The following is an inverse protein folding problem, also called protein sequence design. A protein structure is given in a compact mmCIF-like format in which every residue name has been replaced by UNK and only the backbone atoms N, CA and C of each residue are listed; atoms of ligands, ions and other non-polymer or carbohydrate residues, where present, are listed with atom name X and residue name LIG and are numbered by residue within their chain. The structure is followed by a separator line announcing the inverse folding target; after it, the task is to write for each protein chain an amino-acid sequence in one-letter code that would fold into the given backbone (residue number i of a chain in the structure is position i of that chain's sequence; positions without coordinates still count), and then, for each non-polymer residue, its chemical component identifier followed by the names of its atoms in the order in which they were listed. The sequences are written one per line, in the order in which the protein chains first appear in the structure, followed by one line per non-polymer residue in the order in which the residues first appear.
data_IF_290560863129
#
_entry.id   IF_290560863129
#
_cell.length_a   1.000
_cell.length_b   1.000
_cell.length_c   1.000
_cell.angle_alpha   90.00
_cell.angle_beta   90.00
_cell.angle_gamma   90.00
#
_symmetry.space_group_name_H-M   'P 1'
#
loop_
_entity.id
_entity.type
_entity.pdbx_description
1 polymer ?
#
# COMPACT_ATOMS: atom_id res chain seq x y z
N UNK A 1 -31.13 7.36 5.54
CA UNK A 1 -30.49 5.73 5.53
C UNK A 1 -29.67 5.46 4.19
N UNK A 2 -30.29 4.99 3.06
CA UNK A 2 -29.45 5.02 1.97
C UNK A 2 -28.82 6.29 1.34
N UNK A 3 -29.52 7.62 1.63
CA UNK A 3 -28.91 8.86 0.74
C UNK A 3 -27.72 9.05 1.90
N UNK A 4 -27.86 8.87 3.27
CA UNK A 4 -26.41 8.97 4.41
C UNK A 4 -25.49 8.13 3.73
N UNK A 5 -25.61 7.02 3.38
CA UNK A 5 -24.65 6.06 3.02
C UNK A 5 -23.92 6.46 1.35
N UNK A 6 -24.52 6.98 0.59
CA UNK A 6 -24.38 7.93 -0.31
C UNK A 6 -23.57 9.07 -0.12
N UNK A 7 -24.23 9.70 0.87
CA UNK A 7 -23.34 10.89 0.99
C UNK A 7 -22.06 10.24 1.51
N UNK A 8 -22.06 9.64 2.71
CA UNK A 8 -21.10 9.41 3.29
C UNK A 8 -20.03 8.58 2.11
N UNK A 9 -20.12 7.29 1.13
CA UNK A 9 -19.39 7.37 0.07
C UNK A 9 -19.08 8.78 -0.92
N UNK A 10 -19.42 9.46 -1.61
CA UNK A 10 -19.48 10.43 -2.45
C UNK A 10 -18.64 11.15 -1.64
N UNK A 11 -18.43 12.10 -0.32
CA UNK A 11 -17.73 12.46 0.60
C UNK A 11 -16.14 11.66 1.01
N UNK A 12 -16.36 10.63 1.33
CA UNK A 12 -14.92 10.26 2.05
C UNK A 12 -14.31 8.70 1.42
N UNK A 13 -15.04 8.30 0.49
CA UNK A 13 -14.27 7.37 -0.31
C UNK A 13 -13.00 7.72 -0.98
N UNK A 14 -13.43 9.28 -1.66
CA UNK A 14 -11.58 9.77 -2.23
C UNK A 14 -10.93 10.39 -1.25
N UNK A 15 -11.72 11.34 0.01
CA UNK A 15 -10.80 11.17 1.03
C UNK A 15 -9.58 10.08 1.79
N UNK A 16 -10.58 8.43 2.06
CA UNK A 16 -9.63 7.73 2.15
C UNK A 16 -9.03 7.04 1.41
N UNK A 17 -9.36 7.43 -0.49
CA UNK A 17 -8.42 6.66 -1.45
C UNK A 17 -6.91 7.65 -1.08
N UNK A 18 -6.68 8.89 -1.50
CA UNK A 18 -5.62 9.82 -0.53
C UNK A 18 -5.18 9.70 0.37
N UNK A 19 -5.69 9.02 1.46
CA UNK A 19 -4.79 9.54 2.48
C UNK A 19 -4.26 7.93 2.65
N UNK A 20 -4.51 7.25 2.02
CA UNK A 20 -4.42 5.64 1.91
C UNK A 20 -3.68 4.99 0.87
N UNK A 21 -2.68 4.33 0.89
CA UNK A 21 -2.05 3.59 -0.08
C UNK A 21 -2.41 2.17 -0.22
N UNK A 22 -2.68 1.35 -1.61
CA UNK A 22 -3.14 0.33 -1.78
C UNK A 22 -1.92 -0.54 -2.20
N UNK A 23 -1.74 -1.40 -0.83
CA UNK A 23 -0.70 -2.75 -1.05
C UNK A 23 -1.10 -3.51 -2.41
N UNK A 24 0.15 -4.16 -3.40
CA UNK A 24 -0.01 -4.91 -4.89
C UNK A 24 0.15 -5.83 -4.20
N UNK A 25 -0.62 -7.16 -4.32
CA UNK A 25 -0.23 -8.40 -3.99
C UNK A 25 -1.07 -9.27 -5.18
N UNK A 26 0.24 -10.50 -4.98
CA UNK A 26 -0.66 -11.62 -5.58
C UNK A 26 -1.41 -12.14 -6.01
N UNK A 27 -2.14 -12.29 -4.06
CA UNK A 27 -3.16 -13.32 -3.86
C UNK A 27 -3.67 -12.39 -2.44
N UNK A 28 -4.89 -12.77 -2.38
CA UNK A 28 -5.36 -11.61 -1.02
C UNK A 28 -4.67 -12.20 -0.01
N UNK A 29 -3.60 -13.21 0.78
CA UNK A 29 -3.02 -14.00 1.66
C UNK A 29 -1.75 -13.38 1.33
N UNK A 30 -1.44 -13.13 0.02
CA UNK A 30 -0.07 -13.01 -0.11
C UNK A 30 0.62 -11.63 0.68
N UNK A 31 1.67 -11.69 1.01
CA UNK A 31 2.54 -10.52 1.53
C UNK A 31 2.50 -9.32 0.07
N UNK A 32 1.98 -7.98 0.69
CA UNK A 32 2.68 -6.86 -0.40
C UNK A 32 3.83 -6.94 -1.00
N UNK A 33 3.79 -6.87 -2.15
CA UNK A 33 5.30 -6.78 -3.42
C UNK A 33 5.70 -5.59 -3.79
N UNK A 34 4.30 -4.35 -3.58
CA UNK A 34 4.66 -3.08 -3.77
C UNK A 34 3.14 -2.48 -3.56
N UNK A 35 3.16 -1.28 -3.94
CA UNK A 35 1.86 -0.49 -3.30
C UNK A 35 1.55 0.32 -4.73
N UNK A 36 0.27 1.11 -4.78
CA UNK A 36 -0.23 2.29 -5.68
C UNK A 36 -0.59 3.35 -4.66
N UNK A 37 -0.04 4.68 -5.00
CA UNK A 37 -0.17 5.85 -4.49
C UNK A 37 -1.20 6.54 -5.31
N UNK A 38 -3.17 6.76 -4.86
CA UNK A 38 -3.49 7.56 -5.36
C UNK A 38 -3.48 8.96 -5.20
N UNK A 39 -3.33 9.54 -6.40
CA UNK A 39 -3.05 11.35 -6.02
C UNK A 39 -4.17 12.19 -6.92
N UNK A 40 -5.22 11.61 -7.62
CA UNK A 40 -6.69 11.97 -7.60
C UNK A 40 -7.74 11.36 -7.32
N UNK A 41 -8.57 11.89 -6.99
CA UNK A 41 -9.81 10.67 -7.04
C UNK A 41 -11.03 11.55 -7.17
N UNK A 42 -12.04 11.30 -8.30
CA UNK A 42 -13.36 12.31 -8.01
C UNK A 42 -14.73 10.91 -8.10
N UNK A 43 -15.31 11.47 -7.63
CA UNK A 43 -16.75 10.64 -6.76
C UNK A 43 -18.02 11.91 -7.39
N UNK A 44 -19.01 10.93 -8.38
CA UNK A 44 -20.52 11.58 -8.31
C UNK A 44 -21.49 10.30 -8.48
N UNK A 45 -22.41 11.07 -8.09
CA UNK A 45 -23.12 9.78 -7.67
C UNK A 45 -24.43 9.86 -9.32
N UNK A 46 -24.53 8.87 -9.75
CA UNK A 46 -25.65 8.83 -11.30
C UNK A 46 -26.87 8.75 -10.75
N UNK A 47 -27.52 9.10 -11.76
CA UNK A 47 -28.55 9.09 -11.83
C UNK A 47 -29.54 7.66 -11.12
N UNK A 48 -29.27 6.50 -11.44
CA UNK A 48 -29.65 5.40 -10.94
C UNK A 48 -29.60 4.93 -9.82
N UNK A 49 -27.99 6.18 -8.35
CA UNK A 49 -28.14 5.85 -7.36
C UNK A 49 -26.90 5.05 -7.05
N UNK A 50 -26.10 4.66 -8.14
CA UNK A 50 -24.83 4.10 -8.11
C UNK A 50 -23.36 4.98 -8.22
N UNK A 51 -22.50 4.83 -7.82
CA UNK A 51 -21.45 6.00 -7.59
C UNK A 51 -20.47 5.09 -8.56
N UNK A 52 -20.25 6.46 -9.54
CA UNK A 52 -18.95 6.49 -10.48
C UNK A 52 -17.75 7.02 -9.60
N UNK A 53 -17.06 6.36 -9.26
CA UNK A 53 -15.44 6.84 -9.01
C UNK A 53 -14.10 6.79 -10.39
N UNK A 54 -13.82 7.37 -10.40
CA UNK A 54 -12.24 7.80 -10.93
C UNK A 54 -11.14 8.14 -10.06
N UNK A 55 -10.25 7.44 -10.39
CA UNK A 55 -9.32 7.69 -9.87
C UNK A 55 -7.62 7.78 -10.60
N UNK A 56 -6.78 8.40 -10.46
CA UNK A 56 -5.35 8.48 -10.97
C UNK A 56 -4.38 8.62 -9.79
N UNK A 57 -3.40 7.49 -10.41
CA UNK A 57 -1.92 7.04 -9.10
C UNK A 57 -0.85 6.84 -9.71
N UNK A 58 -0.02 6.58 -9.46
CA UNK A 58 1.23 6.11 -9.71
C UNK A 58 1.83 4.88 -8.72
N UNK A 59 2.68 4.00 -8.71
CA UNK A 59 2.80 2.32 -7.65
C UNK A 59 4.37 1.98 -8.50
N UNK A 60 4.22 1.15 -7.55
CA UNK A 60 5.28 -0.18 -8.32
C UNK A 60 4.91 -1.41 -7.71
N UNK A 61 5.56 -2.20 -8.69
CA UNK A 61 5.34 -3.70 -7.90
C UNK A 61 6.78 -4.46 -8.33
N UNK A 62 6.71 -5.70 -7.76
CA UNK A 62 7.78 -6.52 -7.53
C UNK A 62 7.43 -7.93 -8.30
N UNK A 63 8.64 -8.52 -9.20
CA UNK A 63 8.12 -10.20 -9.07
C UNK A 63 10.02 -10.58 -9.01
N UNK A 64 9.65 -11.69 -9.06
CA UNK A 64 11.09 -12.45 -9.39
C UNK A 64 11.77 -12.14 -11.25
N UNK A 65 10.50 -11.97 -11.80
CA UNK A 65 10.95 -12.04 -13.54
C UNK A 65 11.18 -10.57 -13.68
N UNK A 66 10.12 -9.60 -13.41
CA UNK A 66 10.87 -8.01 -13.90
C UNK A 66 11.31 -7.46 -13.03
N UNK A 67 11.86 -7.86 -12.01
CA UNK A 67 12.03 -7.03 -10.05
C UNK A 67 11.27 -6.13 -10.48
N UNK A 68 11.48 -4.87 -9.68
CA UNK A 68 10.59 -3.78 -9.79
C UNK A 68 10.32 -3.21 -10.97
N UNK A 69 8.73 -2.73 -10.74
CA UNK A 69 7.86 -2.04 -11.91
C UNK A 69 7.77 -1.10 -11.21
N UNK A 70 7.63 0.25 -12.23
CA UNK A 70 7.04 1.52 -11.64
C UNK A 70 6.18 1.59 -13.41
N UNK A 71 4.98 2.13 -12.54
CA UNK A 71 3.84 2.18 -13.26
C UNK A 71 3.26 3.59 -12.68
N UNK A 72 2.11 4.17 -13.77
CA UNK A 72 0.78 4.90 -13.76
C UNK A 72 -0.24 4.50 -13.93
N UNK A 73 -1.29 4.16 -12.85
CA UNK A 73 -2.63 3.15 -13.25
C UNK A 73 -3.55 4.74 -13.33
N UNK A 74 -4.77 4.27 -13.93
CA UNK A 74 -5.90 5.32 -13.53
C UNK A 74 -7.13 4.35 -14.06
N UNK A 75 -8.44 4.79 -13.62
CA UNK A 75 -9.53 4.08 -13.69
C UNK A 75 -10.63 4.91 -13.38
N UNK A 76 -11.73 4.49 -14.00
CA UNK A 76 -12.91 4.95 -13.94
C UNK A 76 -13.94 3.80 -13.81
N UNK A 77 -14.65 3.90 -12.24
CA UNK A 77 -15.50 2.57 -12.08
C UNK A 77 -17.28 2.74 -12.02
N UNK A 78 -18.07 2.65 -11.93
CA UNK A 78 -19.13 2.37 -11.70
C UNK A 78 -19.22 1.41 -10.84
N UNK A 79 -19.96 1.74 -9.22
CA UNK A 79 -19.97 0.73 -8.04
C UNK A 79 -21.46 0.86 -7.67
N UNK A 80 -22.22 -0.39 -7.68
CA UNK A 80 -23.49 -0.75 -7.33
C UNK A 80 -22.90 -1.12 -5.67
N UNK A 81 -24.04 -0.43 -4.88
CA UNK A 81 -23.87 0.17 -3.19
C UNK A 81 -25.28 -0.79 -3.01
N UNK A 82 -24.68 -1.91 -1.97
CA UNK A 82 -24.77 -2.55 -0.89
C UNK A 82 -24.72 -2.02 0.40
N UNK A 83 -25.57 -2.87 1.10
CA UNK A 83 -25.00 -2.87 2.55
C UNK A 83 -25.86 -3.91 3.39
N UNK A 84 -25.29 -4.88 4.63
CA UNK A 84 -25.41 -5.49 5.65
C UNK A 84 -25.22 -4.91 7.09
N UNK A 85 -26.18 -5.33 8.05
CA UNK A 85 -25.86 -5.23 9.20
C UNK A 85 -26.02 -6.01 10.04
N UNK A 86 -25.04 -6.06 10.73
CA UNK A 86 -25.07 -7.25 12.06
C UNK A 86 -24.65 -6.31 13.35
N UNK A 87 -25.88 -6.42 14.21
CA UNK A 87 -25.50 -6.13 15.15
C UNK A 87 -25.76 -3.77 15.36
N UNK A 88 -24.76 -3.44 15.52
CA UNK A 88 -24.46 -2.18 15.11
C UNK A 88 -23.69 -1.79 14.79
N UNK A 89 -22.92 -2.87 14.04
CA UNK A 89 -22.02 -2.81 12.73
C UNK A 89 -22.53 -2.80 11.12
N UNK A 90 -22.19 -1.65 10.76
CA UNK A 90 -22.93 -1.66 9.45
C UNK A 90 -21.99 -2.16 8.36
N UNK A 91 -22.12 -2.68 7.22
CA UNK A 91 -21.08 -3.49 6.06
C UNK A 91 -21.88 -2.75 4.92
N UNK A 92 -20.87 -1.90 4.75
CA UNK A 92 -21.65 -1.29 2.96
C UNK A 92 -20.20 -1.65 2.28
N UNK A 93 -21.01 -2.40 0.91
CA UNK A 93 -20.37 -3.16 0.19
C UNK A 93 -20.29 -2.15 -1.41
N UNK A 94 -19.62 -1.96 -1.87
CA UNK A 94 -19.14 -1.33 -3.18
C UNK A 94 -18.41 -2.36 -4.10
N UNK A 95 -20.06 -2.80 -4.77
CA UNK A 95 -19.18 -4.34 -6.20
C UNK A 95 -18.88 -3.49 -7.21
N UNK A 96 -18.38 -3.51 -8.02
CA UNK A 96 -18.03 -3.13 -9.74
C UNK A 96 -19.08 -3.68 -10.34
N UNK A 97 -20.58 -2.98 -10.78
CA UNK A 97 -20.83 -2.69 -11.77
C UNK A 97 -20.10 -3.07 -13.31
N UNK A 98 -19.61 -1.97 -13.81
CA UNK A 98 -18.65 -2.48 -14.81
C UNK A 98 -17.20 -1.23 -14.92
N UNK A 99 -16.05 -1.82 -15.33
CA UNK A 99 -15.31 -0.67 -15.51
C UNK A 99 -15.42 0.16 -16.52
N UNK A 100 -15.67 1.36 -16.55
CA UNK A 100 -15.87 2.43 -17.81
C UNK A 100 -14.64 3.03 -18.69
N UNK A 101 -13.64 3.19 -17.70
CA UNK A 101 -12.15 3.05 -18.39
C UNK A 101 -11.15 2.53 -17.75
N UNK A 102 -9.88 2.15 -17.71
CA UNK A 102 -9.06 1.76 -17.42
C UNK A 102 -7.05 2.18 -18.18
N UNK A 103 -6.46 2.23 -17.64
CA UNK A 103 -5.16 2.83 -18.34
C UNK A 103 -4.21 2.28 -17.34
N UNK A 104 -3.18 1.62 -17.55
CA UNK A 104 -1.96 1.12 -17.25
C UNK A 104 -0.81 1.25 -18.13
N UNK A 105 0.23 2.53 -17.69
CA UNK A 105 1.47 2.99 -18.50
C UNK A 105 2.53 2.18 -17.34
N UNK A 106 3.51 1.72 -17.85
CA UNK A 106 4.74 1.30 -17.69
C UNK A 106 5.44 2.22 -17.89
N UNK A 107 6.31 2.81 -16.80
CA UNK A 107 7.22 3.82 -16.23
C UNK A 107 8.80 3.05 -16.67
N UNK A 108 8.87 1.95 -15.92
CA UNK A 108 10.47 1.30 -15.78
C UNK A 108 10.02 -0.37 -15.36
N UNK A 109 11.11 -0.92 -15.76
CA UNK A 109 11.19 -2.30 -15.59
C UNK A 109 12.65 -2.84 -15.19
N UNK A 110 12.88 -2.66 -13.94
CA UNK A 110 14.37 -3.28 -13.33
C UNK A 110 15.58 -4.06 -13.93
N UNK A 111 14.49 -4.90 -14.62
CA UNK A 111 15.46 -5.72 -15.02
C UNK A 111 15.92 -5.73 -16.24
N UNK A 112 17.23 -5.41 -16.69
CA UNK A 112 17.81 -4.67 -17.97
C UNK A 112 17.64 -6.15 -19.14
N UNK A 113 17.80 -7.32 -18.65
CA UNK A 113 17.37 -8.08 -19.44
C UNK A 113 17.02 -9.70 -18.91
N UNK A 114 16.28 -10.55 -18.97
CA UNK A 114 16.16 -11.91 -18.02
C UNK A 114 17.73 -12.28 -18.55
N UNK A 115 18.26 -12.84 -17.49
CA UNK A 115 19.33 -13.41 -17.80
C UNK A 115 19.78 -14.71 -18.46
N UNK A 116 20.03 -14.34 -20.07
CA UNK A 116 19.92 -15.36 -21.37
C UNK A 116 18.74 -16.50 -20.77
N UNK A 117 17.65 -16.60 -19.89
CA UNK A 117 17.15 -17.70 -19.61
C UNK A 117 16.29 -18.12 -20.49
N UNK A 118 15.75 -19.57 -20.26
CA UNK A 118 15.38 -20.32 -21.80
C UNK A 118 13.84 -19.83 -21.58
N UNK A 119 13.47 -19.32 -20.88
CA UNK A 119 12.04 -18.65 -20.83
C UNK A 119 11.62 -17.08 -21.65
N UNK A 120 12.64 -16.52 -21.74
CA UNK A 120 12.31 -15.06 -22.26
C UNK A 120 11.67 -15.32 -23.54
N UNK A 121 11.51 -16.10 -24.52
CA UNK A 121 10.94 -16.27 -26.07
C UNK A 121 9.74 -16.79 -25.65
N UNK A 122 9.60 -17.43 -23.81
CA UNK A 122 8.06 -18.33 -23.62
C UNK A 122 7.24 -17.02 -23.00
N UNK A 123 7.84 -15.80 -22.58
CA UNK A 123 7.01 -14.68 -22.12
C UNK A 123 5.92 -14.23 -23.58
N UNK A 124 4.89 -14.20 -23.22
CA UNK A 124 4.18 -13.39 -23.79
C UNK A 124 4.25 -12.30 -24.41
N UNK A 125 4.81 -11.84 -25.53
CA UNK A 125 5.82 -10.45 -26.21
C UNK A 125 6.92 -10.59 -26.11
N UNK A 126 7.84 -11.89 -25.45
CA UNK A 126 8.98 -12.11 -25.86
C UNK A 126 9.97 -11.04 -25.13
N UNK A 127 9.16 -9.99 -24.18
CA UNK A 127 10.34 -9.00 -23.55
C UNK A 127 9.61 -8.90 -21.87
N UNK A 128 10.31 -8.56 -20.92
CA UNK A 128 9.59 -7.84 -19.63
C UNK A 128 8.71 -6.86 -19.76
N UNK A 129 9.41 -6.87 -21.03
CA UNK A 129 8.10 -4.97 -20.91
C UNK A 129 7.05 -5.24 -21.77
N UNK A 130 6.93 -6.22 -22.88
CA UNK A 130 5.98 -6.36 -23.02
C UNK A 130 4.98 -7.69 -22.20
N UNK A 131 5.60 -8.13 -21.42
CA UNK A 131 5.04 -9.31 -20.54
C UNK A 131 4.66 -8.09 -19.34
N UNK A 132 5.07 -7.23 -18.47
CA UNK A 132 4.47 -6.04 -17.70
C UNK A 132 3.60 -5.80 -18.21
N UNK A 133 3.55 -5.08 -19.74
CA UNK A 133 2.65 -4.66 -20.35
C UNK A 133 0.73 -5.23 -20.04
N UNK A 134 0.94 -6.74 -20.64
CA UNK A 134 0.00 -6.95 -20.78
C UNK A 134 -0.52 -7.68 -19.10
N UNK A 135 0.30 -8.00 -18.36
CA UNK A 135 0.18 -8.65 -16.84
C UNK A 135 -0.64 -7.52 -16.07
N UNK A 136 -0.01 -6.29 -16.81
CA UNK A 136 -0.64 -4.86 -15.70
C UNK A 136 -1.89 -4.72 -15.97
N UNK A 137 -2.42 -5.07 -17.36
CA UNK A 137 -4.02 -4.77 -17.64
C UNK A 137 -4.58 -5.51 -16.89
N UNK A 138 -3.99 -6.79 -16.97
CA UNK A 138 -4.97 -7.45 -15.95
C UNK A 138 -5.30 -7.35 -14.62
N UNK A 139 -4.20 -7.84 -14.14
CA UNK A 139 -3.54 -7.34 -12.82
C UNK A 139 -5.01 -5.94 -11.88
N UNK A 140 -4.67 -4.89 -12.76
CA UNK A 140 -5.58 -3.60 -12.71
C UNK A 140 -7.10 -4.11 -12.71
N UNK A 141 -7.64 -5.25 -13.70
CA UNK A 141 -8.64 -5.25 -14.04
C UNK A 141 -9.03 -6.01 -12.56
N UNK A 142 -8.09 -7.11 -12.51
CA UNK A 142 -8.51 -8.07 -11.38
C UNK A 142 -9.01 -7.38 -9.87
N UNK A 143 -8.05 -6.49 -9.57
CA UNK A 143 -8.06 -5.48 -8.48
C UNK A 143 -9.41 -4.44 -8.54
N UNK A 144 -9.48 -3.72 -9.50
CA UNK A 144 -10.60 -2.88 -9.68
C UNK A 144 -11.93 -4.05 -9.99
N UNK A 145 -12.08 -5.23 -10.04
CA UNK A 145 -13.08 -5.96 -10.34
C UNK A 145 -13.62 -6.76 -8.63
N UNK A 146 -12.57 -7.17 -7.87
CA UNK A 146 -12.56 -7.12 -6.07
C UNK A 146 -13.67 -6.46 -5.65
N UNK A 147 -14.08 -4.50 -5.81
CA UNK A 147 -14.90 -3.90 -4.99
C UNK A 147 -13.70 -3.80 -3.56
N UNK A 148 -15.12 -2.90 -2.63
CA UNK A 148 -14.45 -3.45 -1.38
C UNK A 148 -15.53 -3.02 -0.43
N UNK A 149 -15.01 -3.51 0.74
CA UNK A 149 -16.23 -3.21 2.10
C UNK A 149 -16.11 -2.28 2.96
N UNK A 150 -16.70 -1.16 3.56
CA UNK A 150 -16.99 -0.68 4.23
C UNK A 150 -17.41 -0.66 5.67
N UNK A 151 -16.55 -1.34 6.22
CA UNK A 151 -17.18 -1.99 8.20
C UNK A 151 -17.80 -0.52 9.09
N UNK A 152 -18.31 0.24 9.48
CA UNK A 152 -18.96 1.16 10.42
C UNK A 152 -19.78 0.61 11.07
N UNK A 153 -18.23 0.90 13.00
CA UNK A 153 -19.24 0.78 14.07
C UNK A 153 -19.49 1.71 14.63
N UNK A 154 -20.36 1.16 15.85
CA UNK A 154 -21.27 2.48 16.01
C UNK A 154 -20.80 3.74 16.92
N UNK A 155 -19.74 3.54 17.43
CA UNK A 155 -18.79 4.51 17.88
C UNK A 155 -18.20 5.42 16.80
N UNK A 156 -18.94 5.26 15.42
CA UNK A 156 -18.55 6.19 14.45
C UNK A 156 -16.67 5.68 13.26
N UNK A 157 -16.56 4.84 13.61
CA UNK A 157 -15.15 4.58 12.77
C UNK A 157 -15.66 3.67 11.84
N UNK A 158 -14.49 3.94 10.68
CA UNK A 158 -14.61 3.13 9.59
C UNK A 158 -13.56 2.33 9.74
N UNK A 159 -13.49 1.31 8.81
CA UNK A 159 -12.59 0.05 8.50
C UNK A 159 -13.04 0.02 7.40
N UNK A 160 -11.85 0.18 6.12
CA UNK A 160 -11.67 -0.22 4.92
C UNK A 160 -11.04 -1.67 4.48
N UNK A 161 -12.01 -2.22 3.50
CA UNK A 161 -11.83 -3.35 3.11
C UNK A 161 -11.48 -3.99 1.95
N UNK A 162 -10.41 -4.16 0.72
CA UNK A 162 -10.35 -4.78 -0.38
C UNK A 162 -11.39 -6.08 -0.50
N UNK A 163 -12.19 -5.65 -1.75
CA UNK A 163 -13.22 -7.60 -1.84
C UNK A 163 -14.36 -7.02 -0.64
N UNK A 164 -15.08 -8.49 -0.76
CA UNK A 164 -16.56 -8.40 -0.10
C UNK A 164 -16.23 -9.00 1.04
N UNK A 165 -16.36 -8.26 2.37
CA UNK A 165 -16.46 -9.23 3.51
C UNK A 165 -17.84 -9.63 4.16
N UNK A 166 -17.42 -10.56 4.37
CA UNK A 166 -19.58 -10.89 4.75
C UNK A 166 -19.37 -10.75 6.68
N UNK A 167 -20.60 -10.19 6.66
CA UNK A 167 -21.05 -9.84 8.25
C UNK A 167 -20.17 -10.68 9.48
N UNK A 168 -19.41 -10.47 10.31
CA UNK A 168 -18.80 -10.83 11.38
C UNK A 168 -16.78 -11.59 10.95
N UNK A 169 -17.13 -10.63 9.52
CA UNK A 169 -15.33 -10.77 9.44
C UNK A 169 -14.91 -9.45 9.41
N UNK A 170 -13.37 -9.38 9.44
CA UNK A 170 -12.73 -8.19 9.51
C UNK A 170 -11.66 -8.66 8.36
N UNK A 171 -10.72 -7.04 7.76
CA UNK A 171 -9.88 -7.77 7.25
C UNK A 171 -8.58 -8.10 7.91
N UNK A 172 -7.76 -8.94 7.38
CA UNK A 172 -6.84 -9.75 7.95
C UNK A 172 -5.74 -8.90 8.48
N UNK A 173 -5.23 -8.64 9.32
CA UNK A 173 -4.17 -7.85 9.63
C UNK A 173 -2.90 -8.42 10.13
N UNK A 174 -1.49 -7.84 10.20
CA UNK A 174 -0.45 -8.40 10.50
C UNK A 174 -0.42 -8.65 11.96
N UNK A 175 -0.78 -7.76 12.82
CA UNK A 175 -1.37 -7.15 14.19
C UNK A 175 -2.71 -7.54 15.17
N UNK A 176 -3.11 -8.32 15.81
CA UNK A 176 -4.12 -8.02 16.63
C UNK A 176 -4.46 -6.93 16.66
N UNK A 177 -5.23 -5.75 16.38
CA UNK A 177 -6.19 -4.37 16.98
C UNK A 177 -6.13 -4.10 18.25
N UNK A 178 -5.48 -4.02 19.23
CA UNK A 178 -5.71 -3.57 20.23
C UNK A 178 -6.79 -2.63 20.29
N UNK A 179 -8.09 -2.77 21.47
CA UNK A 179 -9.02 -1.38 21.21
C UNK A 179 -8.73 -0.34 21.59
N UNK A 180 -8.44 0.52 20.96
CA UNK A 180 -7.89 1.72 21.48
C UNK A 180 -7.88 3.29 20.65
N UNK A 181 -8.03 4.03 21.06
CA UNK A 181 -8.07 5.73 20.30
C UNK A 181 -7.27 6.02 18.98
N UNK A 182 -6.63 5.13 18.99
CA UNK A 182 -5.72 5.71 17.73
C UNK A 182 -5.89 4.92 16.30
N UNK A 183 -5.55 5.94 15.27
CA UNK A 183 -6.32 5.84 13.82
C UNK A 183 -5.12 4.72 12.79
N UNK A 184 -5.79 3.79 12.75
CA UNK A 184 -4.46 2.56 11.83
C UNK A 184 -4.60 2.72 10.68
N UNK A 185 -3.44 3.26 9.86
CA UNK A 185 -3.16 3.77 8.91
C UNK A 185 -2.62 2.24 7.79
N UNK A 186 -1.98 1.37 8.49
CA UNK A 186 -1.68 -0.05 7.97
C UNK A 186 -1.70 -0.76 8.78
N UNK A 187 -2.14 -1.98 8.46
CA UNK A 187 -1.38 -3.79 9.06
C UNK A 187 -1.32 -4.53 8.19
N UNK A 188 0.04 -4.69 8.10
CA UNK A 188 0.07 -5.70 6.94
C UNK A 188 1.18 -5.70 7.09
N UNK A 189 1.46 -7.62 5.92
CA UNK A 189 2.70 -8.06 5.57
C UNK A 189 3.29 -7.71 4.28
N UNK A 190 4.51 -7.61 4.18
CA UNK A 190 5.70 -6.85 2.99
C UNK A 190 6.32 -7.52 2.76
N UNK A 191 6.73 -8.11 1.17
CA UNK A 191 7.67 -8.13 1.08
C UNK A 191 8.89 -7.74 0.26
N UNK A 192 9.74 -7.29 1.20
CA UNK A 192 10.94 -6.55 0.73
C UNK A 192 12.46 -7.39 0.20
N UNK A 193 12.45 -7.34 -0.74
CA UNK A 193 13.91 -7.44 -1.81
C UNK A 193 15.29 -7.09 -1.59
N UNK A 194 16.47 -7.55 -1.91
CA UNK A 194 17.53 -6.40 -1.59
C UNK A 194 17.33 -5.35 -2.95
N UNK A 195 18.11 -3.77 -2.58
CA UNK A 195 17.91 -3.13 -3.23
C UNK A 195 16.66 -2.72 -3.14
N UNK A 196 15.49 -2.76 -2.51
CA UNK A 196 14.28 -2.46 -2.72
C UNK A 196 13.34 -1.38 -1.13
N UNK A 197 12.66 -0.84 -1.32
CA UNK A 197 12.11 0.12 -0.60
C UNK A 197 10.32 0.41 -0.73
N UNK A 198 9.64 0.18 0.70
CA UNK A 198 8.22 0.12 0.95
C UNK A 198 8.10 1.49 1.47
N UNK A 199 7.06 2.25 0.80
CA UNK A 199 6.74 3.37 1.40
C UNK A 199 4.95 3.75 1.60
N UNK A 200 4.95 3.57 3.36
CA UNK A 200 3.70 4.10 3.54
C UNK A 200 3.57 5.13 4.01
N UNK A 201 2.44 5.72 3.54
CA UNK A 201 1.98 7.34 3.27
C UNK A 201 1.18 7.92 2.12
N UNK A 202 0.01 8.88 2.66
CA UNK A 202 0.91 10.15 3.79
C UNK A 202 -0.22 9.76 5.12
N UNK A 203 0.75 10.02 5.63
CA UNK A 203 -0.05 9.13 7.20
C UNK A 203 0.13 11.10 8.51
N UNK A 204 -1.23 11.54 8.13
CA UNK A 204 -1.79 12.82 8.86
C UNK A 204 -1.85 12.65 10.65
N UNK A 205 -0.53 13.06 11.03
CA UNK A 205 -0.88 13.82 12.28
C UNK A 205 -1.51 15.04 12.48
N UNK A 206 -2.70 14.95 13.43
CA UNK A 206 -4.08 16.36 13.40
C UNK A 206 -3.15 17.70 14.31
N UNK A 207 -2.75 16.80 15.41
CA UNK A 207 -1.92 17.61 16.81
C UNK A 207 -0.80 17.20 16.60
N UNK A 208 -0.04 18.35 17.70
CA UNK A 208 1.34 18.43 17.86
C UNK A 208 1.48 17.25 19.08
N UNK A 209 0.34 16.93 19.68
CA UNK A 209 0.85 15.90 21.07
C UNK A 209 0.70 14.55 20.60
N UNK A 210 0.57 14.69 19.44
CA UNK A 210 0.48 13.07 18.49
C UNK A 210 1.93 12.59 18.29
N UNK A 211 1.79 11.16 18.28
CA UNK A 211 3.10 10.15 17.54
C UNK A 211 2.20 9.29 16.56
N UNK A 212 3.43 8.97 15.88
CA UNK A 212 3.20 7.71 15.11
C UNK A 212 3.67 6.80 15.42
N UNK A 213 3.14 5.75 15.49
CA UNK A 213 3.24 4.46 16.72
C UNK A 213 3.49 3.19 15.43
N UNK A 214 4.90 3.06 15.48
CA UNK A 214 5.46 1.74 14.92
C UNK A 214 5.39 0.60 15.57
N UNK A 215 4.48 -0.92 15.06
CA UNK A 215 4.94 -1.95 15.47
C UNK A 215 5.40 -2.59 14.31
N UNK A 216 6.51 -3.48 14.46
CA UNK A 216 7.68 -4.12 13.27
C UNK A 216 7.48 -5.66 13.84
N UNK A 217 7.65 -6.42 13.08
CA UNK A 217 8.21 -7.59 12.98
C UNK A 217 9.67 -8.11 11.81
N UNK A 218 10.36 -8.69 11.64
CA UNK A 218 11.08 -8.87 10.40
C UNK A 218 11.95 -9.98 10.45
N UNK A 219 11.43 -11.02 9.43
CA UNK A 219 11.60 -12.24 9.23
C UNK A 219 12.86 -12.73 7.71
N UNK A 220 13.14 -13.04 7.27
CA UNK A 220 13.49 -13.96 6.19
C UNK A 220 14.76 -13.13 5.83
N UNK A 221 15.17 -11.69 6.31
CA UNK A 221 16.78 -11.00 6.73
C UNK A 221 16.90 -10.79 7.84
N UNK A 222 18.02 -10.34 8.08
CA UNK A 222 19.30 -10.46 8.95
C UNK A 222 18.11 -9.29 9.94
N UNK A 223 18.26 -8.19 9.28
CA UNK A 223 17.89 -6.79 9.50
C UNK A 223 16.98 -6.06 8.82
N UNK A 224 16.25 -4.76 8.63
CA UNK A 224 15.61 -3.70 7.37
C UNK A 224 15.55 -2.54 8.24
N UNK A 225 16.25 -1.10 7.40
CA UNK A 225 16.21 0.13 8.34
C UNK A 225 14.72 0.50 8.07
N UNK A 226 14.31 1.68 9.57
CA UNK A 226 13.04 2.27 8.87
C UNK A 226 13.50 3.48 9.40
N UNK A 227 12.51 4.45 8.67
CA UNK A 227 13.04 5.86 8.21
C UNK A 227 11.44 6.24 8.24
N UNK A 228 11.53 7.80 8.97
CA UNK A 228 10.28 8.84 9.11
C UNK A 228 10.89 9.98 8.61
N UNK A 229 9.80 10.37 7.60
CA UNK A 229 10.03 11.25 6.70
C UNK A 229 9.21 12.34 7.00
N UNK A 230 9.22 14.01 6.74
CA UNK A 230 7.90 14.77 6.29
C UNK A 230 7.46 14.23 5.29
N UNK A 231 6.47 14.13 4.61
CA UNK A 231 5.87 14.14 2.71
C UNK A 231 6.62 14.71 1.89
N UNK A 232 7.12 16.31 1.92
CA UNK A 232 7.30 17.35 0.84
C UNK A 232 8.57 16.56 0.79
N UNK A 233 9.87 15.85 1.74
CA UNK A 233 10.88 15.24 1.07
C UNK A 233 10.91 13.86 0.72
N UNK A 234 10.00 13.40 0.72
CA UNK A 234 9.24 11.75 0.06
C UNK A 234 8.82 11.71 -1.26
N UNK A 235 7.63 13.39 -1.83
CA UNK A 235 7.42 12.73 -2.73
C UNK A 235 8.28 13.17 -4.13
N UNK A 236 9.55 13.74 -4.22
CA UNK A 236 10.24 13.52 -5.32
C UNK A 236 11.43 12.58 -5.31
N UNK A 237 11.05 12.14 -4.12
CA UNK A 237 11.74 10.25 -3.52
C UNK A 237 11.64 9.37 -3.99
N UNK A 238 9.75 8.92 -3.88
CA UNK A 238 9.53 8.25 -4.24
C UNK A 238 9.13 8.44 -5.90
N UNK A 239 9.24 9.65 -6.59
CA UNK A 239 8.40 9.83 -7.93
C UNK A 239 9.70 9.15 -8.63
N UNK A 240 11.30 9.47 -7.85
CA UNK A 240 12.33 8.83 -8.65
C UNK A 240 12.35 7.22 -8.73
N UNK A 241 11.97 6.68 -7.39
CA UNK A 241 12.11 5.31 -7.08
C UNK A 241 11.26 4.74 -7.76
N UNK A 242 10.10 5.60 -8.48
CA UNK A 242 8.97 4.86 -9.23
C UNK A 242 9.55 4.77 -10.62
N UNK A 243 10.72 5.93 -11.15
CA UNK A 243 11.09 6.27 -12.51
C UNK A 243 12.69 5.58 -12.85
N UNK A 244 13.29 5.54 -11.93
CA UNK A 244 13.94 5.08 -11.52
C UNK A 244 14.99 3.91 -11.48
N UNK A 245 15.82 2.84 -12.30
CA UNK A 245 16.23 1.67 -11.69
C UNK A 245 16.71 1.41 -10.18
N UNK A 246 17.89 2.44 -10.00
CA UNK A 246 18.88 2.66 -8.90
C UNK A 246 17.72 3.31 -8.18
N UNK A 247 17.72 2.91 -6.86
CA UNK A 247 17.22 3.59 -5.95
C UNK A 247 17.97 4.71 -5.61
N UNK A 248 17.19 5.75 -5.57
CA UNK A 248 18.26 6.82 -5.41
C UNK A 248 18.85 7.40 -4.29
N UNK A 249 19.28 7.68 -3.11
CA UNK A 249 19.98 7.85 -1.68
C UNK A 249 18.88 9.09 -1.27
N UNK A 250 18.71 8.78 0.67
CA UNK A 250 17.90 9.32 0.95
C UNK A 250 17.83 10.84 0.59
N UNK A 251 16.53 11.17 1.16
CA UNK A 251 16.32 12.37 0.56
C UNK A 251 16.99 13.92 1.35
N UNK A 252 16.71 13.64 2.85
CA UNK A 252 17.22 14.56 3.81
C UNK A 252 17.56 13.72 5.05
N UNK A 253 18.13 14.25 6.14
CA UNK A 253 17.99 13.34 7.61
C UNK A 253 16.73 13.36 8.20
N UNK A 254 15.78 11.63 8.04
CA UNK A 254 15.10 11.55 8.59
C UNK A 254 14.85 12.31 9.99
N UNK A 255 13.22 12.43 11.17
CA UNK A 255 13.11 12.21 12.07
C UNK A 255 13.50 11.05 12.80
N UNK A 256 12.84 9.71 12.37
CA UNK A 256 13.25 8.27 12.82
C UNK A 256 14.39 7.73 11.89
N UNK A 257 15.30 7.43 12.18
CA UNK A 257 16.51 6.29 11.62
C UNK A 257 16.47 5.02 12.43
N UNK A 258 16.66 3.88 12.15
CA UNK A 258 16.74 3.17 13.33
C UNK A 258 16.64 2.10 12.39
N UNK A 259 17.21 0.83 12.93
CA UNK A 259 17.37 -0.49 12.19
C UNK A 259 16.27 -1.71 12.80
N UNK A 260 15.74 -2.43 12.59
CA UNK A 260 14.79 -3.35 13.32
C UNK A 260 15.33 -4.69 12.38
N UNK A 261 16.25 -5.18 13.76
CA UNK A 261 16.92 -6.75 13.52
C UNK A 261 15.48 -8.06 13.91
N UNK A 262 16.05 -8.62 12.67
CA UNK A 262 14.69 -10.02 13.20
C UNK A 262 15.00 -10.53 14.55
N UNK A 263 13.64 -10.59 14.72
CA UNK A 263 13.43 -11.38 16.06
C UNK A 263 13.83 -12.90 15.99
N UNK A 264 14.32 -13.29 17.14
CA UNK A 264 14.70 -14.74 17.52
C UNK A 264 13.48 -15.39 18.09
N UNK A 265 12.81 -14.35 18.92
CA UNK A 265 11.64 -15.49 20.06
C UNK A 265 10.22 -14.44 19.48
N UNK A 266 10.30 -14.04 18.36
CA UNK A 266 8.77 -13.84 17.15
C UNK A 266 8.77 -12.41 17.72
N UNK A 267 9.22 -11.46 18.66
CA UNK A 267 8.28 -10.33 19.35
C UNK A 267 9.08 -9.31 18.48
N UNK A 268 7.59 -8.17 18.42
CA UNK A 268 7.62 -7.25 17.75
C UNK A 268 8.30 -6.01 18.55
N UNK A 269 9.19 -5.59 17.26
CA UNK A 269 9.62 -4.21 17.43
C UNK A 269 8.75 -2.73 17.80
N UNK A 270 8.37 -2.15 18.85
CA UNK A 270 7.84 -0.99 18.66
C UNK A 270 8.63 0.11 18.96
N UNK A 271 7.93 1.33 18.08
CA UNK A 271 8.72 2.84 18.53
C UNK A 271 7.94 3.63 17.81
N UNK A 272 7.50 4.83 18.70
CA UNK A 272 6.56 5.89 18.57
C UNK A 272 7.86 6.97 18.33
N UNK A 273 7.14 8.04 17.01
CA UNK A 273 7.89 9.25 16.83
C UNK A 273 6.81 10.03 17.43
N UNK A 274 7.08 10.89 17.89
CA UNK A 274 6.57 12.34 17.86
C UNK A 274 7.12 13.46 16.93
N UNK A 275 6.03 13.70 16.21
CA UNK A 275 5.78 14.52 14.64
C UNK A 275 5.23 15.54 14.74
N UNK A 276 5.55 16.82 14.93
CA UNK A 276 4.49 18.29 14.73
C UNK A 276 3.47 17.47 13.32
N UNK A 277 1.88 18.21 14.13
CA UNK A 277 1.40 18.25 12.73
C UNK A 277 1.54 18.43 11.62
N UNK A 278 1.22 17.52 10.79
CA UNK A 278 1.67 17.37 9.10
C UNK A 278 1.53 15.84 8.24
N UNK A 279 1.60 16.07 7.65
CA UNK A 279 2.11 14.57 6.87
C UNK A 279 3.34 14.04 6.88
N UNK A 280 3.41 12.77 6.76
CA UNK A 280 4.64 12.03 6.89
C UNK A 280 4.25 10.68 6.54
N UNK A 281 5.66 9.73 5.89
CA UNK A 281 5.91 8.75 5.39
C UNK A 281 6.66 7.65 6.46
N UNK A 282 6.50 6.65 6.22
CA UNK A 282 7.27 5.94 6.78
C UNK A 282 7.90 4.75 6.05
N UNK A 283 9.33 4.73 5.47
CA UNK A 283 10.21 3.95 4.48
C UNK A 283 10.53 3.06 5.45
N UNK A 284 10.28 1.75 5.08
CA UNK A 284 11.22 0.23 5.29
C UNK A 284 12.14 0.36 3.77
N UNK A 285 13.63 0.73 4.52
CA UNK A 285 14.54 0.32 3.19
C UNK A 285 15.68 -0.87 3.59
N UNK A 286 15.68 -1.09 2.57
CA UNK A 286 16.73 -2.78 2.46
C UNK A 286 17.36 -2.50 1.32
N UNK A 287 18.20 -1.22 1.33
CA UNK A 287 19.01 -0.71 0.17
C UNK A 287 20.21 -0.77 0.68
N UNK A 288 21.58 -0.49 -0.22
CA UNK A 288 22.58 0.01 0.53
C UNK A 288 22.82 1.83 0.59
N UNK A 289 21.32 2.63 -0.26
CA UNK A 289 21.58 3.70 -0.52
C UNK A 289 20.92 4.50 0.52
N UNK A 290 20.44 4.16 1.55
CA UNK A 290 19.25 5.27 2.73
C UNK A 290 19.42 4.70 3.97
N UNK A 291 19.66 3.40 4.13
CA UNK A 291 19.44 3.02 5.51
C UNK A 291 20.55 2.99 6.21
N UNK A 292 20.95 2.92 6.90
CA UNK A 292 22.50 2.25 7.87
C UNK A 292 23.00 0.62 7.68
N UNK A 293 22.00 -0.11 7.11
CA UNK A 293 22.44 -1.23 6.81
C UNK A 293 22.51 -1.30 5.28
N UNK A 294 23.78 -2.60 4.88
CA UNK A 294 23.88 -2.58 3.66
C UNK A 294 23.63 -4.13 4.18
N UNK A 295 22.49 -4.47 3.00
CA UNK A 295 21.85 -5.91 2.95
C UNK A 295 23.16 -6.94 1.73
N UNK A 296 23.43 -8.23 2.57
CA UNK A 296 25.00 -8.66 1.88
C UNK A 296 24.37 -9.06 0.44
N UNK A 297 25.65 -8.45 -0.50
CA UNK A 297 25.00 -8.24 -1.87
C UNK A 297 25.59 -9.87 -2.04
N UNK A 298 25.30 -10.62 -2.55
CA UNK A 298 25.57 -12.18 -2.33
C UNK A 298 25.24 -12.44 -3.60
N UNK A 299 25.69 -12.64 -4.74
CA UNK A 299 25.27 -12.95 -6.13
C UNK A 299 23.90 -14.20 -6.21
N UNK A 300 22.70 -13.96 -6.83
CA UNK A 300 21.55 -14.64 -6.85
C UNK A 300 20.77 -14.74 -5.59
N UNK A 301 21.54 -14.43 -4.64
CA UNK A 301 20.56 -14.46 -3.33
C UNK A 301 19.32 -13.27 -3.34
N UNK A 302 18.73 -13.40 -3.53
CA UNK A 302 17.99 -12.39 -4.04
C UNK A 302 16.52 -12.98 -2.45
N UNK A 303 16.85 -13.39 -1.49
CA UNK A 303 15.81 -13.52 -0.27
C UNK A 303 14.87 -12.11 0.21
N UNK A 304 13.87 -11.97 0.06
CA UNK A 304 13.42 -11.03 0.80
C UNK A 304 13.68 -10.60 2.50
N UNK A 305 13.33 -9.47 2.56
CA UNK A 305 12.64 -9.65 4.03
C UNK A 305 11.41 -9.37 4.35
N UNK A 306 10.84 -10.52 4.73
CA UNK A 306 9.40 -10.24 5.20
C UNK A 306 8.94 -9.51 6.51
N UNK A 307 7.73 -8.49 6.54
CA UNK A 307 8.18 -7.19 7.86
C UNK A 307 6.64 -7.49 7.73
N UNK A 308 5.65 -8.04 9.01
CA UNK A 308 4.57 -7.72 9.14
C UNK A 308 4.81 -6.19 10.06
N UNK A 309 4.12 -5.13 9.28
CA UNK A 309 4.18 -3.78 9.70
C UNK A 309 2.85 -3.25 10.46
N UNK A 310 2.48 -2.50 11.62
CA UNK A 310 1.58 -1.70 11.99
C UNK A 310 1.98 -0.37 11.80
N UNK A 311 1.01 0.51 11.64
CA UNK A 311 1.66 2.11 11.67
C UNK A 311 0.33 2.76 12.08
N UNK A 312 0.01 3.16 13.20
CA UNK A 312 -1.17 4.17 13.92
C UNK A 312 -0.49 5.29 13.80
N UNK A 313 -1.25 5.78 14.65
CA UNK A 313 -1.77 8.12 14.79
C UNK A 313 -2.57 7.42 16.19
N UNK A 314 -1.96 8.53 17.26
CA UNK A 314 -2.46 8.81 18.78
C UNK A 314 -1.71 9.48 19.84
N UNK A 315 -1.84 9.19 20.88
CA UNK A 315 -1.47 9.87 21.80
C UNK A 315 0.01 9.75 21.80
N UNK A 316 1.13 10.68 22.13
CA UNK A 316 2.27 10.28 22.30
C UNK A 316 2.36 10.08 24.10
N UNK A 317 3.49 9.12 23.65
CA UNK A 317 3.67 8.62 25.23
C UNK A 317 4.45 9.19 26.00
#
# INVERSE_FOLDING_TARGET
MRQDILAFGTGNICKELLTRTVPMKLNPDDPATGRLFPSRCTTRELPNGDLYVEFTGTGYAWSNLTKRVGFNASAAITYELDFRLDGSTAYVYFRPATATSKAFQMLMVEQDALPSSAIAPLLPGGTPEAFVAMAGDGLLTHELGEGFTVIRESDGTATFAIGTLEPGEAPIGAYERTSGANTVYTNERVEIHQNQREYFGPITVEDDDQAILLTMLVEGAPQVDVQVYPRASVETWLAQYISQKAAPPAPAVPMLDDTIVASVDGKATRRAVRAPRGQYFVVIDHTVNAGRTAPPATPGDDRAALVLVGIEVGDAP
#
